data_IF_837868025773
#
_entry.id   IF_837868025773
#
_cell.length_a   1.000
_cell.length_b   1.000
_cell.length_c   1.000
_cell.angle_alpha   90.00
_cell.angle_beta   90.00
_cell.angle_gamma   90.00
#
_symmetry.space_group_name_H-M   'P 1'
#
loop_
_entity.id
_entity.type
_entity.pdbx_description
1 polymer ?
#
# COMPACT_ATOMS: atom_id res chain seq x y z
N UNK A 1 3.72 13.62 12.25
CA UNK A 1 3.47 12.86 13.48
C UNK A 1 4.66 12.95 13.85
N UNK A 2 4.23 13.01 15.80
CA UNK A 2 5.17 13.19 17.04
C UNK A 2 6.59 12.21 17.19
N UNK A 3 7.70 13.24 17.12
CA UNK A 3 9.07 12.56 16.98
C UNK A 3 9.04 10.93 17.86
N UNK A 4 8.16 11.46 19.41
CA UNK A 4 8.38 10.33 19.88
C UNK A 4 7.89 9.13 19.10
N UNK A 5 6.98 9.02 18.41
CA UNK A 5 6.61 7.70 17.63
C UNK A 5 7.66 7.16 16.82
N UNK A 6 8.49 8.01 16.37
CA UNK A 6 9.22 7.98 15.33
C UNK A 6 10.73 7.30 16.19
N UNK A 7 10.73 7.54 17.55
CA UNK A 7 11.77 6.69 18.85
C UNK A 7 11.45 5.40 18.90
N UNK A 8 10.58 5.21 19.20
CA UNK A 8 9.85 3.97 19.31
C UNK A 8 9.71 3.02 18.16
N UNK A 9 9.32 3.16 17.07
CA UNK A 9 9.85 2.87 15.44
C UNK A 9 11.38 2.63 15.51
N UNK A 10 12.05 3.49 15.94
CA UNK A 10 13.90 2.87 15.95
C UNK A 10 13.73 1.65 16.40
N UNK A 11 13.73 1.40 17.99
CA UNK A 11 14.18 0.18 18.74
C UNK A 11 13.10 -0.81 18.50
N UNK A 12 12.35 -0.61 17.83
CA UNK A 12 11.60 -2.21 16.74
C UNK A 12 12.52 -2.57 15.88
N UNK A 13 13.10 -1.92 14.88
CA UNK A 13 14.15 -2.28 14.04
C UNK A 13 15.10 -3.29 14.05
N UNK A 14 15.27 -4.13 15.44
CA UNK A 14 16.22 -5.28 15.87
C UNK A 14 16.47 -6.20 14.75
N UNK A 15 17.18 -5.85 13.33
CA UNK A 15 17.05 -6.66 12.16
C UNK A 15 17.35 -6.08 10.90
N UNK A 16 17.73 -4.91 11.08
CA UNK A 16 17.52 -4.14 10.08
C UNK A 16 19.10 -4.30 10.01
N UNK A 17 19.96 -4.68 8.58
CA UNK A 17 21.12 -4.83 8.17
C UNK A 17 21.74 -3.96 8.31
N UNK A 18 23.34 -4.91 8.70
CA UNK A 18 24.55 -3.60 9.58
C UNK A 18 24.61 -2.96 8.81
N UNK A 19 25.04 -3.16 7.00
CA UNK A 19 25.15 -2.01 6.04
C UNK A 19 23.79 -1.23 5.09
N UNK A 20 23.03 -0.76 6.37
CA UNK A 20 21.96 0.29 5.46
C UNK A 20 22.22 1.72 6.37
N UNK A 21 22.03 2.39 5.14
CA UNK A 21 22.58 4.02 5.60
C UNK A 21 21.39 4.87 5.49
N UNK A 22 21.60 5.62 6.50
CA UNK A 22 20.01 6.71 6.77
C UNK A 22 19.61 6.99 5.40
N UNK A 23 18.53 7.21 5.08
CA UNK A 23 17.95 7.93 3.74
C UNK A 23 18.69 9.70 3.41
N UNK A 24 18.21 10.05 5.15
CA UNK A 24 18.94 11.33 4.88
C UNK A 24 20.79 11.15 4.12
N UNK A 25 21.32 10.53 4.90
CA UNK A 25 22.82 10.16 3.90
C UNK A 25 22.96 10.19 2.59
N UNK A 26 21.71 9.59 1.68
CA UNK A 26 21.85 9.12 0.72
C UNK A 26 21.35 10.58 -0.12
N UNK A 27 20.79 11.76 0.33
CA UNK A 27 20.64 12.78 -0.57
C UNK A 27 20.77 13.91 -0.56
N UNK A 28 22.48 13.70 0.24
CA UNK A 28 23.85 14.15 0.26
C UNK A 28 24.69 13.84 -1.11
N UNK A 29 24.46 12.47 -1.74
CA UNK A 29 24.55 12.03 -2.89
C UNK A 29 24.50 13.31 -4.38
N UNK A 30 25.89 12.83 -5.33
CA UNK A 30 25.07 13.60 -6.31
C UNK A 30 24.52 13.01 -6.97
N UNK A 31 23.70 13.66 -8.19
CA UNK A 31 22.40 12.99 -8.84
C UNK A 31 22.87 12.03 -9.65
N UNK A 32 22.23 10.71 -9.80
CA UNK A 32 21.92 9.23 -10.15
C UNK A 32 22.73 9.72 -11.58
N UNK A 33 23.67 9.10 -12.11
CA UNK A 33 24.65 8.94 -13.34
C UNK A 33 23.60 8.85 -14.72
N UNK A 34 22.89 9.68 -15.23
CA UNK A 34 22.42 9.30 -16.27
C UNK A 34 23.13 8.55 -17.20
N UNK A 35 24.38 7.95 -17.22
CA UNK A 35 25.15 6.74 -18.29
C UNK A 35 24.06 5.31 -17.69
N UNK A 36 24.00 5.10 -16.91
CA UNK A 36 22.82 3.91 -16.34
C UNK A 36 22.02 3.86 -17.45
N UNK A 37 22.03 2.90 -18.36
CA UNK A 37 20.89 3.02 -19.46
C UNK A 37 19.64 2.62 -18.39
N UNK A 38 17.93 3.02 -18.97
CA UNK A 38 16.87 3.30 -18.74
C UNK A 38 16.14 1.68 -18.64
N UNK A 39 15.79 1.40 -17.49
CA UNK A 39 15.14 -0.23 -17.49
C UNK A 39 14.12 -0.07 -18.96
N UNK A 40 13.87 -0.97 -19.54
CA UNK A 40 12.92 -1.05 -20.56
C UNK A 40 11.79 -2.35 -19.73
N UNK A 41 10.50 -1.97 -20.87
CA UNK A 41 9.26 -2.64 -19.92
C UNK A 41 9.56 -4.18 -19.91
N UNK A 42 10.75 -4.87 -20.47
CA UNK A 42 10.91 -6.06 -20.34
C UNK A 42 12.24 -6.89 -19.16
N UNK A 43 12.62 -5.72 -18.85
CA UNK A 43 13.30 -5.85 -17.96
C UNK A 43 13.01 -6.31 -16.17
N UNK A 44 13.43 -7.14 -15.78
CA UNK A 44 13.02 -7.60 -14.33
C UNK A 44 12.91 -6.42 -13.46
N UNK A 45 11.70 -6.15 -12.84
CA UNK A 45 11.27 -5.41 -11.94
C UNK A 45 11.36 -5.71 -10.43
N UNK A 46 10.51 -7.08 -10.07
CA UNK A 46 10.32 -7.47 -8.97
C UNK A 46 10.60 -8.82 -9.01
N UNK A 47 11.04 -9.68 -7.82
CA UNK A 47 11.16 -11.20 -7.81
C UNK A 47 10.22 -11.01 -6.20
N UNK A 48 9.08 -11.63 -6.51
CA UNK A 48 7.69 -11.69 -5.55
C UNK A 48 7.92 -12.99 -5.10
N UNK A 49 8.04 -13.16 -3.86
CA UNK A 49 8.45 -14.73 -3.32
C UNK A 49 7.04 -15.36 -2.76
N UNK A 50 6.35 -16.32 -3.57
CA UNK A 50 5.32 -17.31 -2.97
C UNK A 50 6.02 -18.22 -1.75
N UNK A 51 5.38 -18.90 -0.70
CA UNK A 51 5.53 -19.51 0.04
C UNK A 51 5.76 -21.27 -1.02
N UNK A 52 5.22 -21.60 -1.64
CA UNK A 52 5.04 -22.82 -2.21
C UNK A 52 4.34 -23.78 -1.67
N UNK A 53 3.15 -24.54 -2.22
CA UNK A 53 2.65 -25.85 -1.52
C UNK A 53 3.63 -26.58 -1.38
N UNK A 54 5.06 -27.08 -1.90
CA UNK A 54 5.61 -28.13 -2.15
C UNK A 54 7.24 -27.90 -1.47
N UNK A 55 6.94 -26.66 -0.40
CA UNK A 55 8.04 -26.67 0.87
C UNK A 55 9.33 -25.78 0.05
N UNK A 56 9.79 -25.14 -0.84
CA UNK A 56 11.01 -24.42 -1.44
C UNK A 56 9.79 -23.10 -1.83
N UNK A 57 10.54 -22.25 -1.21
CA UNK A 57 10.03 -20.60 -1.57
C UNK A 57 10.06 -20.56 -2.84
N UNK A 58 8.80 -20.10 -4.31
CA UNK A 58 9.41 -19.39 -5.53
C UNK A 58 9.02 -18.49 -5.67
N UNK A 59 10.64 -17.82 -6.16
CA UNK A 59 10.59 -16.59 -7.10
C UNK A 59 9.83 -15.90 -8.15
N UNK A 60 8.83 -15.38 -8.54
CA UNK A 60 8.16 -15.18 -9.17
C UNK A 60 8.50 -13.81 -9.58
N UNK A 61 9.15 -14.00 -10.93
CA UNK A 61 9.98 -12.77 -11.43
C UNK A 61 9.12 -11.79 -12.65
N UNK A 62 8.66 -10.76 -12.17
CA UNK A 62 7.88 -9.56 -12.44
C UNK A 62 8.54 -8.47 -13.28
N UNK A 63 8.25 -8.38 -14.49
CA UNK A 63 8.68 -7.16 -15.59
C UNK A 63 8.36 -6.09 -14.94
N UNK A 64 8.64 -4.72 -15.54
CA UNK A 64 8.02 -3.74 -15.59
C UNK A 64 6.92 -3.72 -16.14
N UNK A 65 6.80 -4.15 -17.22
CA UNK A 65 5.28 -4.31 -18.14
C UNK A 65 4.09 -4.98 -17.70
N UNK A 66 5.11 -6.21 -16.49
CA UNK A 66 3.81 -7.03 -15.67
C UNK A 66 2.94 -5.81 -14.73
N UNK A 67 3.82 -5.42 -13.72
CA UNK A 67 3.55 -3.98 -12.97
C UNK A 67 2.29 -3.09 -13.72
N UNK A 68 2.67 -2.54 -14.33
CA UNK A 68 2.75 -1.40 -15.65
C UNK A 68 0.84 -1.97 -16.16
N UNK A 69 0.68 -2.96 -16.72
CA UNK A 69 -0.64 -3.75 -17.42
C UNK A 69 -1.65 -3.98 -16.27
N UNK A 70 -0.80 -4.61 -15.07
CA UNK A 70 -2.09 -5.12 -13.66
C UNK A 70 -2.00 -3.49 -13.13
N UNK A 71 -1.54 -2.62 -13.45
CA UNK A 71 -1.82 -1.33 -12.52
C UNK A 71 -3.08 -0.18 -13.63
N UNK A 72 -2.79 -0.76 -14.69
CA UNK A 72 -3.73 -0.06 -16.16
C UNK A 72 -5.73 -0.57 -15.73
N UNK A 73 -5.27 -1.93 -15.51
CA UNK A 73 -6.14 -2.38 -15.29
C UNK A 73 -6.92 -2.14 -14.11
N UNK A 74 -6.41 -2.04 -13.03
CA UNK A 74 -7.22 -1.60 -12.17
C UNK A 74 -7.33 -0.09 -12.10
N UNK A 75 -7.17 0.82 -12.52
CA UNK A 75 -7.43 2.46 -13.36
C UNK A 75 -8.85 2.08 -14.20
N UNK A 76 -8.66 1.10 -15.09
CA UNK A 76 -10.13 1.05 -16.19
C UNK A 76 -10.82 0.58 -15.49
N UNK A 77 -10.66 -0.26 -14.44
CA UNK A 77 -11.84 -0.88 -13.64
C UNK A 77 -12.22 0.14 -12.86
N UNK A 78 -11.43 0.83 -11.54
CA UNK A 78 -11.95 2.20 -11.10
C UNK A 78 -12.50 3.27 -11.72
N UNK A 79 -12.15 3.99 -12.82
CA UNK A 79 -12.05 4.73 -13.36
C UNK A 79 -12.35 5.99 -12.41
N UNK A 80 -10.44 6.88 -11.90
CA UNK A 80 -10.34 7.35 -11.23
C UNK A 80 -10.79 9.01 -11.61
N UNK A 81 -11.39 9.75 -10.71
CA UNK A 81 -11.51 10.79 -10.45
C UNK A 81 -10.63 11.99 -10.52
N UNK A 82 -10.28 13.20 -10.90
CA UNK A 82 -9.19 13.97 -10.37
C UNK A 82 -8.71 14.23 -8.61
N UNK A 83 -9.41 13.65 -7.90
CA UNK A 83 -9.05 13.95 -6.28
C UNK A 83 -8.89 12.34 -5.68
N UNK A 84 -8.54 11.71 -6.42
CA UNK A 84 -8.79 10.07 -5.58
C UNK A 84 -7.72 10.05 -4.60
N UNK A 85 -8.12 9.40 -3.34
CA UNK A 85 -7.43 9.18 -2.12
C UNK A 85 -7.54 7.71 -1.35
N UNK A 86 -6.16 7.05 -1.77
CA UNK A 86 -6.16 5.97 -1.54
C UNK A 86 -5.51 5.53 -0.09
N UNK A 87 -6.16 4.91 0.67
CA UNK A 87 -5.66 4.77 1.67
C UNK A 87 -4.66 3.09 1.57
N UNK A 88 -3.44 3.23 2.15
CA UNK A 88 -2.85 2.15 1.89
C UNK A 88 -2.50 1.37 3.26
N UNK A 89 -3.34 0.42 4.18
CA UNK A 89 -3.31 -0.38 5.09
C UNK A 89 -3.24 -1.50 5.20
N UNK A 90 -2.85 -1.72 3.87
CA UNK A 90 -2.05 -3.01 3.81
C UNK A 90 -0.54 -2.97 3.39
N UNK A 91 0.40 -4.17 3.53
CA UNK A 91 1.53 -4.23 3.74
C UNK A 91 2.30 -4.20 1.84
N UNK A 92 2.94 -3.05 2.10
CA UNK A 92 3.36 -2.84 0.50
C UNK A 92 4.24 -3.77 -0.03
N UNK A 93 4.75 -4.25 0.88
CA UNK A 93 5.63 -5.79 0.53
C UNK A 93 5.01 -6.59 -0.17
N UNK A 94 3.66 -6.97 0.19
CA UNK A 94 2.53 -8.11 -0.21
C UNK A 94 1.57 -7.39 -1.76
N UNK A 95 1.93 -8.26 -2.77
CA UNK A 95 1.34 -8.04 -3.97
C UNK A 95 -0.26 -6.96 -4.20
N UNK A 96 -1.14 -7.14 -2.94
CA UNK A 96 -2.21 -6.80 -2.68
C UNK A 96 -1.72 -5.11 -2.66
N UNK A 97 -1.02 -5.02 -1.31
CA UNK A 97 -0.79 -3.72 -1.03
C UNK A 97 0.08 -3.02 -1.96
N UNK A 98 0.42 -3.54 -2.89
CA UNK A 98 1.97 -3.21 -3.84
C UNK A 98 1.00 -2.61 -4.99
N UNK A 99 0.11 -3.47 -5.73
CA UNK A 99 -0.90 -2.91 -6.75
C UNK A 99 -1.88 -2.05 -6.63
N UNK A 100 -2.73 -1.99 -5.31
CA UNK A 100 -3.69 -1.27 -5.16
C UNK A 100 -3.63 -0.32 -4.18
N UNK A 101 -2.48 -0.07 -3.56
CA UNK A 101 -1.75 0.65 -2.81
C UNK A 101 -0.93 1.44 -3.47
N UNK A 102 0.35 1.39 -4.08
CA UNK A 102 1.22 2.06 -4.62
C UNK A 102 1.15 2.24 -6.16
N UNK A 103 0.83 1.02 -6.73
CA UNK A 103 0.94 1.03 -8.30
C UNK A 103 -0.21 2.09 -8.82
N UNK A 104 -1.17 2.05 -8.36
CA UNK A 104 -2.44 2.19 -8.70
C UNK A 104 -2.49 3.34 -9.22
N UNK A 105 -2.07 3.87 -7.37
CA UNK A 105 -2.25 5.39 -6.55
C UNK A 105 -0.78 6.05 -7.51
N UNK A 106 0.25 5.49 -8.35
CA UNK A 106 1.04 6.46 -9.10
C UNK A 106 0.15 6.37 -10.71
N UNK A 107 -0.55 5.74 -11.20
CA UNK A 107 -0.90 5.74 -12.52
C UNK A 107 -2.16 6.66 -12.43
N UNK A 108 -2.90 6.64 -11.11
CA UNK A 108 -4.13 7.34 -11.15
C UNK A 108 -3.70 8.93 -10.51
N UNK A 109 -2.57 8.90 -10.32
CA UNK A 109 -2.28 10.50 -9.73
C UNK A 109 -2.65 10.91 -8.63
N UNK A 110 -3.40 9.16 -7.90
CA UNK A 110 -3.82 9.86 -6.50
C UNK A 110 -3.06 10.09 -5.44
N UNK A 111 -3.67 10.72 -4.52
CA UNK A 111 -2.66 10.93 -3.08
C UNK A 111 -2.92 9.53 -2.38
N UNK A 112 -1.58 9.14 -1.85
CA UNK A 112 -1.81 7.89 -1.14
C UNK A 112 -1.21 8.46 0.47
N UNK A 113 -1.94 7.59 1.39
CA UNK A 113 -2.00 7.56 2.66
C UNK A 113 -2.00 6.49 3.05
N UNK A 114 -0.81 6.06 3.91
CA UNK A 114 0.27 5.07 3.80
C UNK A 114 0.09 5.06 5.70
N UNK A 115 -0.39 3.62 5.95
CA UNK A 115 -0.25 3.26 7.59
C UNK A 115 0.71 2.55 7.62
N UNK A 116 1.37 2.60 8.84
CA UNK A 116 2.69 1.77 8.79
C UNK A 116 1.96 0.43 9.40
N UNK A 117 1.24 0.23 10.12
CA UNK A 117 0.20 -0.60 10.36
C UNK A 117 -1.21 -0.66 10.22
N UNK A 118 -1.83 -1.91 10.67
CA UNK A 118 -3.63 -1.43 10.60
C UNK A 118 -3.63 -0.91 11.98
N UNK A 119 -3.96 0.16 11.96
CA UNK A 119 -4.55 0.74 13.21
C UNK A 119 -5.23 1.64 12.42
N UNK A 120 -6.91 0.74 13.19
CA UNK A 120 -8.12 1.32 13.35
C UNK A 120 -8.29 3.19 13.66
N UNK A 121 -7.99 3.02 14.89
CA UNK A 121 -7.96 4.53 15.48
C UNK A 121 -7.39 5.54 14.55
N UNK A 122 -5.94 5.07 14.37
CA UNK A 122 -5.33 6.03 12.97
C UNK A 122 -6.07 6.00 12.06
N UNK A 123 -6.78 4.89 11.60
CA UNK A 123 -7.30 5.46 10.49
C UNK A 123 -8.78 6.18 10.62
N UNK A 124 -9.51 5.82 11.38
CA UNK A 124 -10.64 7.14 11.47
C UNK A 124 -10.17 8.53 11.87
N UNK A 125 -9.38 8.91 12.85
CA UNK A 125 -8.60 10.15 12.74
C UNK A 125 -7.80 10.64 11.46
N UNK A 126 -7.67 10.05 11.01
CA UNK A 126 -7.00 10.29 9.27
C UNK A 126 -8.48 10.75 8.56
N UNK A 127 -9.08 9.80 8.35
CA UNK A 127 -10.44 9.88 7.67
C UNK A 127 -11.44 11.50 8.32
N UNK A 128 -11.19 12.03 9.46
CA UNK A 128 -11.55 13.28 9.77
C UNK A 128 -10.96 14.47 8.90
N UNK A 129 -9.77 14.50 7.95
CA UNK A 129 -8.67 15.50 7.99
C UNK A 129 -9.37 15.11 6.56
N UNK A 130 -9.02 13.65 6.20
CA UNK A 130 -8.92 13.28 4.46
C UNK A 130 -9.94 12.20 4.40
N UNK A 131 -10.75 12.08 3.84
CA UNK A 131 -11.50 10.77 3.33
C UNK A 131 -11.21 9.97 2.54
N UNK A 132 -10.49 8.49 2.68
CA UNK A 132 -10.40 7.87 1.55
C UNK A 132 -11.49 7.71 0.11
N UNK A 133 -11.75 8.06 -1.04
CA UNK A 133 -12.17 7.51 -1.83
C UNK A 133 -12.04 5.97 -2.20
N UNK A 134 -10.78 5.68 -1.96
CA UNK A 134 -10.60 3.92 -2.14
C UNK A 134 -9.97 3.29 -1.06
N UNK A 135 -10.42 2.28 -0.54
CA UNK A 135 -10.38 1.97 0.82
C UNK A 135 -9.82 0.41 0.30
N UNK A 136 -8.70 -0.55 -0.17
CA UNK A 136 -8.38 -1.37 -0.26
C UNK A 136 -8.08 -2.19 1.04
N UNK A 137 -8.71 -3.46 1.34
CA UNK A 137 -8.42 -3.92 2.55
C UNK A 137 -8.64 -5.75 2.87
N UNK A 138 -8.59 -5.77 3.70
CA UNK A 138 -9.00 -7.58 4.42
C UNK A 138 -10.36 -7.13 5.17
N UNK A 139 -11.26 -8.65 4.62
CA UNK A 139 -12.43 -8.36 5.29
C UNK A 139 -12.36 -7.86 7.04
N UNK A 140 -11.60 -8.72 7.56
CA UNK A 140 -11.18 -8.21 9.40
C UNK A 140 -11.03 -6.71 9.22
N UNK A 141 -10.38 -6.19 8.64
CA UNK A 141 -10.14 -4.48 8.84
C UNK A 141 -11.70 -3.73 8.32
N UNK A 142 -12.16 -4.50 7.56
CA UNK A 142 -13.39 -3.64 7.43
C UNK A 142 -14.47 -3.32 8.17
N UNK A 143 -14.55 -4.87 8.92
CA UNK A 143 -15.49 -5.45 10.31
C UNK A 143 -15.24 -4.39 11.62
N UNK A 144 -13.91 -4.45 11.77
CA UNK A 144 -13.44 -3.52 12.70
C UNK A 144 -13.28 -1.78 12.42
N UNK A 145 -13.12 -1.64 11.69
CA UNK A 145 -13.35 -0.35 10.99
C UNK A 145 -14.73 0.11 10.77
N UNK A 146 -16.12 -0.47 10.42
CA UNK A 146 -17.28 -0.61 10.59
C UNK A 146 -18.20 -0.64 11.99
N UNK A 147 -17.70 -1.75 12.75
CA UNK A 147 -17.88 -1.42 14.27
C UNK A 147 -17.33 -0.57 14.94
N UNK A 148 -16.23 0.27 14.83
CA UNK A 148 -15.56 1.61 15.41
C UNK A 148 -16.06 2.63 14.97
N UNK A 149 -16.18 2.88 13.68
CA UNK A 149 -17.28 4.21 13.13
C UNK A 149 -18.48 4.02 13.85
N UNK A 150 -19.41 3.32 13.75
CA UNK A 150 -20.40 2.88 14.71
C UNK A 150 -20.82 3.63 16.06
N UNK A 151 -19.73 3.07 17.08
CA UNK A 151 -19.76 3.46 17.92
C UNK A 151 -19.32 4.86 18.37
N UNK A 152 -18.58 5.34 17.34
CA UNK A 152 -18.10 7.11 17.85
C UNK A 152 -18.80 7.53 16.29
N UNK A 153 -20.16 7.53 16.20
CA UNK A 153 -20.90 8.08 15.17
C UNK A 153 -20.01 8.69 14.13
N UNK A 154 -19.41 7.93 13.48
CA UNK A 154 -18.29 8.83 12.51
C UNK A 154 -19.39 8.12 10.81
N UNK A 155 -19.24 8.81 10.33
CA UNK A 155 -19.95 8.83 8.89
C UNK A 155 -18.65 8.15 7.91
N UNK A 156 -18.46 6.76 7.23
CA UNK A 156 -17.83 6.55 6.25
C UNK A 156 -18.16 7.07 4.83
N UNK A 157 -18.81 7.98 4.84
CA UNK A 157 -19.45 8.35 3.70
C UNK A 157 -18.14 9.08 2.67
N UNK A 158 -18.07 8.82 1.64
CA UNK A 158 -16.97 9.43 0.52
C UNK A 158 -16.30 8.10 -0.08
N UNK A 159 -16.05 6.96 0.82
CA UNK A 159 -15.77 6.09 0.51
C UNK A 159 -16.42 5.57 -0.75
N UNK A 160 -15.86 5.92 -2.03
CA UNK A 160 -16.78 5.14 -3.73
C UNK A 160 -16.19 3.67 -3.55
N UNK A 161 -15.33 3.97 -3.28
CA UNK A 161 -14.35 1.64 -3.40
C UNK A 161 -13.87 0.79 -2.63
N UNK A 162 -14.82 0.24 -1.67
CA UNK A 162 -13.97 -0.72 -0.90
C UNK A 162 -13.75 -1.78 -1.63
N UNK A 163 -12.36 -2.24 -1.72
CA UNK A 163 -12.14 -3.39 -2.34
C UNK A 163 -11.24 -4.16 -1.25
N UNK A 164 -12.14 -5.46 -1.41
CA UNK A 164 -11.88 -6.44 -0.40
C UNK A 164 -11.07 -7.82 -1.26
N UNK A 165 -10.04 -8.48 -0.59
CA UNK A 165 -9.26 -9.52 -1.17
C UNK A 165 -8.39 -10.46 -0.11
N UNK A 166 -8.02 -11.01 -0.82
CA UNK A 166 -7.30 -11.66 0.06
C UNK A 166 -7.74 -13.22 1.07
N UNK A 167 -8.69 -12.74 1.18
CA UNK A 167 -9.73 -13.94 2.57
C UNK A 167 -11.57 -13.74 1.86
N UNK A 168 -11.98 -14.44 2.16
CA UNK A 168 -13.31 -14.72 1.46
C UNK A 168 -14.14 -13.74 2.44
N UNK A 169 -15.28 -12.68 1.21
CA UNK A 169 -15.84 -11.86 1.81
C UNK A 169 -16.96 -12.22 2.67
N UNK A 170 -17.40 -12.35 3.98
CA UNK A 170 -18.84 -12.95 4.48
C UNK A 170 -20.14 -11.64 3.77
N UNK A 171 -21.16 -12.23 3.82
CA UNK A 171 -22.20 -11.71 3.25
C UNK A 171 -22.67 -10.01 4.02
N UNK A 172 -22.41 -10.45 5.40
CA UNK A 172 -22.70 -9.35 6.14
C UNK A 172 -21.92 -8.16 6.10
N UNK A 173 -21.29 -8.45 5.31
CA UNK A 173 -19.97 -7.05 5.47
C UNK A 173 -20.34 -6.58 3.89
N UNK A 174 -21.36 -6.99 3.12
CA UNK A 174 -21.33 -6.20 1.84
C UNK A 174 -22.60 -5.42 1.85
#
# INVERSE_FOLDING_TARGET
LPVKSLRESREKLEGVARNTKPWKSLLKFAPLDTRYPRPTAQDLALLLYTSGTTGAPKGVMLTHRNLEANARMGEEWIQPGNDEVIYSVLPLFHAYGMTLGLSISMICQARLVIFPTVDIDLMLKAMKKTMPTILPAVPPVYRRLLDEAKKRNISLQGIRYAVSGAMNLPHELV
#
